data_IF_757948440560
#
_entry.id   IF_757948440560
#
_cell.length_a   1.000
_cell.length_b   1.000
_cell.length_c   1.000
_cell.angle_alpha   90.00
_cell.angle_beta   90.00
_cell.angle_gamma   90.00
#
_symmetry.space_group_name_H-M   'P 1'
#
loop_
_entity.id
_entity.type
_entity.pdbx_description
1 polymer ?
#
# COMPACT_ATOMS: atom_id res chain seq x y z
N UNK A 1 57.21 -43.08 -60.31
CA UNK A 1 58.12 -42.37 -59.70
C UNK A 1 56.76 -41.13 -59.43
N UNK A 2 56.57 -41.08 -58.01
CA UNK A 2 55.86 -39.65 -57.49
C UNK A 2 54.70 -39.27 -57.65
N UNK A 3 53.84 -39.32 -56.60
CA UNK A 3 53.33 -38.86 -55.28
C UNK A 3 52.05 -38.99 -55.42
N UNK A 4 51.51 -39.73 -54.04
CA UNK A 4 49.74 -39.73 -53.64
C UNK A 4 50.41 -38.89 -52.71
N UNK A 5 49.28 -37.46 -53.27
CA UNK A 5 49.33 -36.59 -52.42
C UNK A 5 48.14 -36.85 -50.97
N UNK A 6 49.10 -37.18 -50.26
CA UNK A 6 48.26 -37.77 -49.12
C UNK A 6 47.37 -36.31 -48.04
N UNK A 7 46.07 -36.45 -48.26
CA UNK A 7 45.56 -35.37 -47.90
C UNK A 7 46.12 -35.03 -46.13
N UNK A 8 46.45 -34.15 -46.11
CA UNK A 8 47.17 -33.76 -44.78
C UNK A 8 46.07 -33.81 -43.69
N UNK A 9 46.43 -35.24 -42.71
CA UNK A 9 45.67 -35.32 -41.24
C UNK A 9 45.49 -34.61 -40.15
N UNK A 10 45.32 -33.21 -40.45
CA UNK A 10 44.38 -32.27 -39.80
C UNK A 10 43.26 -31.66 -39.84
N UNK A 11 42.82 -31.83 -40.66
CA UNK A 11 40.80 -31.89 -40.73
C UNK A 11 40.14 -32.50 -40.11
N UNK A 12 40.68 -32.85 -38.64
CA UNK A 12 39.48 -33.47 -37.84
C UNK A 12 39.35 -32.12 -37.43
N UNK A 13 38.53 -31.45 -37.20
CA UNK A 13 37.71 -30.39 -37.10
C UNK A 13 36.94 -30.85 -35.46
N UNK A 14 37.88 -30.96 -34.73
CA UNK A 14 37.16 -31.45 -33.21
C UNK A 14 36.01 -30.42 -33.15
N UNK A 15 34.94 -30.95 -33.24
CA UNK A 15 33.40 -30.33 -33.24
C UNK A 15 33.05 -31.04 -32.18
N UNK A 16 33.26 -31.65 -30.62
CA UNK A 16 32.93 -31.91 -29.61
C UNK A 16 31.47 -31.55 -29.87
N UNK A 17 30.24 -31.91 -30.16
CA UNK A 17 29.01 -31.90 -30.03
C UNK A 17 29.01 -31.38 -28.44
N UNK A 18 28.74 -30.16 -28.02
CA UNK A 18 28.55 -30.20 -26.23
C UNK A 18 26.87 -30.16 -26.16
N UNK A 19 26.73 -31.36 -25.19
CA UNK A 19 25.09 -31.83 -25.21
C UNK A 19 24.67 -30.04 -24.17
N UNK A 20 24.51 -29.34 -23.89
CA UNK A 20 23.84 -28.43 -23.40
C UNK A 20 22.43 -28.55 -22.91
N UNK A 21 22.30 -29.29 -21.91
CA UNK A 21 21.26 -29.47 -21.00
C UNK A 21 20.84 -27.92 -20.98
N UNK A 22 20.02 -27.33 -21.38
CA UNK A 22 19.27 -26.18 -21.07
C UNK A 22 18.03 -26.72 -20.82
N UNK A 23 17.97 -26.44 -19.28
CA UNK A 23 17.00 -26.49 -18.02
C UNK A 23 16.74 -28.15 -17.87
N UNK A 24 18.31 -28.21 -17.34
CA UNK A 24 18.18 -29.39 -15.69
C UNK A 24 16.80 -29.12 -14.90
N UNK A 25 15.82 -30.12 -15.28
CA UNK A 25 14.91 -30.11 -14.83
C UNK A 25 14.61 -29.73 -13.26
N UNK A 26 14.54 -28.15 -13.59
CA UNK A 26 14.09 -27.66 -11.89
C UNK A 26 12.99 -28.38 -11.15
N UNK A 27 13.72 -29.42 -10.36
CA UNK A 27 12.71 -30.29 -9.77
C UNK A 27 12.01 -29.60 -8.70
N UNK A 28 10.07 -30.17 -9.66
CA UNK A 28 9.22 -29.17 -9.08
C UNK A 28 8.46 -29.12 -7.80
N UNK A 29 9.08 -27.80 -7.13
CA UNK A 29 8.60 -27.85 -5.78
C UNK A 29 7.27 -28.14 -5.57
N UNK A 30 7.08 -29.11 -4.60
CA UNK A 30 5.96 -29.42 -4.13
C UNK A 30 5.32 -28.42 -2.89
N UNK A 31 3.88 -28.17 -2.96
CA UNK A 31 3.50 -27.77 -1.71
C UNK A 31 4.27 -27.79 -0.34
N UNK A 32 3.96 -29.28 -0.27
CA UNK A 32 4.62 -30.20 0.92
C UNK A 32 5.95 -29.65 1.52
N UNK A 33 7.30 -29.04 0.11
CA UNK A 33 8.05 -28.64 0.60
C UNK A 33 8.83 -27.78 1.22
N UNK A 34 9.68 -27.88 2.19
CA UNK A 34 10.03 -26.93 2.87
C UNK A 34 10.37 -25.73 2.32
N UNK A 35 11.49 -25.59 1.11
CA UNK A 35 11.75 -24.37 0.62
C UNK A 35 10.17 -23.24 -0.15
N UNK A 36 9.25 -24.43 -0.08
CA UNK A 36 7.82 -23.87 -0.82
C UNK A 36 7.49 -22.90 1.03
N UNK A 37 7.36 -23.81 1.71
CA UNK A 37 6.97 -22.96 2.76
C UNK A 37 7.46 -22.29 3.74
N UNK A 38 8.37 -21.72 3.44
CA UNK A 38 9.69 -20.68 3.47
C UNK A 38 9.32 -19.38 2.75
N UNK A 39 9.56 -19.99 1.83
CA UNK A 39 8.87 -19.06 0.20
C UNK A 39 7.65 -18.26 0.56
N UNK A 40 6.35 -19.02 0.88
CA UNK A 40 5.20 -18.62 0.90
C UNK A 40 5.12 -17.87 2.62
N UNK A 41 5.44 -18.19 3.79
CA UNK A 41 5.66 -17.84 4.70
C UNK A 41 6.20 -15.91 4.73
N UNK A 42 7.85 -15.52 3.89
CA UNK A 42 8.37 -14.72 3.31
C UNK A 42 7.07 -13.61 2.60
N UNK A 43 6.40 -14.75 1.52
CA UNK A 43 5.33 -13.43 0.68
C UNK A 43 4.27 -13.02 1.82
N UNK A 44 4.06 -13.94 2.66
CA UNK A 44 3.18 -13.70 3.51
C UNK A 44 3.16 -12.66 4.33
N UNK A 45 4.72 -12.53 5.07
CA UNK A 45 5.15 -11.38 5.76
C UNK A 45 5.19 -9.80 4.74
N UNK A 46 5.92 -10.29 3.71
CA UNK A 46 5.45 -8.98 3.02
C UNK A 46 4.01 -8.37 2.25
N UNK A 47 3.49 -9.43 2.21
CA UNK A 47 1.74 -9.03 2.22
C UNK A 47 1.54 -8.64 3.13
N UNK A 48 1.40 -8.47 4.24
CA UNK A 48 1.17 -7.95 5.88
C UNK A 48 1.50 -6.34 6.12
N UNK A 49 2.72 -6.31 5.69
CA UNK A 49 3.89 -5.07 6.10
C UNK A 49 3.26 -4.03 4.44
N UNK A 50 3.14 -4.60 3.48
CA UNK A 50 2.21 -3.55 2.40
C UNK A 50 1.00 -3.28 2.34
N UNK A 51 -0.27 -4.41 2.95
CA UNK A 51 -1.12 -4.18 3.23
C UNK A 51 -1.28 -2.73 4.38
N UNK A 52 -0.41 -2.98 5.58
CA UNK A 52 -0.48 -1.72 6.59
C UNK A 52 0.37 -0.55 6.00
N UNK A 53 0.88 -0.17 4.84
CA UNK A 53 1.39 1.16 4.46
C UNK A 53 0.17 1.66 3.57
N UNK A 54 -0.70 0.61 2.96
CA UNK A 54 -1.65 0.74 2.10
C UNK A 54 -2.88 1.68 2.94
N UNK A 55 -3.28 1.02 4.38
CA UNK A 55 -4.16 0.85 5.16
C UNK A 55 -3.97 2.44 5.59
N UNK A 56 -2.51 2.84 5.80
CA UNK A 56 -1.94 4.59 6.25
C UNK A 56 -2.43 5.38 5.45
N UNK A 57 -1.64 4.89 4.23
CA UNK A 57 -1.89 5.87 3.15
C UNK A 57 -3.57 6.07 2.75
N UNK A 58 -4.37 5.50 2.68
CA UNK A 58 -5.88 5.35 2.68
C UNK A 58 -6.33 6.16 3.48
N UNK A 59 -6.15 5.84 5.08
CA UNK A 59 -6.55 7.05 6.51
C UNK A 59 -5.89 8.54 6.05
N UNK A 60 -4.57 8.46 5.89
CA UNK A 60 -4.22 9.83 5.51
C UNK A 60 -5.00 10.45 4.47
N UNK A 61 -5.25 9.82 3.31
CA UNK A 61 -5.85 10.88 2.04
C UNK A 61 -7.34 10.67 2.63
N UNK A 62 -7.95 10.19 3.26
CA UNK A 62 -9.03 10.21 3.97
C UNK A 62 -9.48 11.19 4.74
N UNK A 63 -8.35 11.78 5.93
CA UNK A 63 -8.31 12.42 6.96
C UNK A 63 -8.28 13.74 5.98
N UNK A 64 -7.16 14.21 4.75
CA UNK A 64 -6.86 15.03 4.33
C UNK A 64 -8.25 15.66 3.71
N UNK A 65 -8.95 14.49 2.99
CA UNK A 65 -9.80 15.18 1.96
C UNK A 65 -11.53 15.42 2.67
N UNK A 66 -11.37 15.06 4.50
CA UNK A 66 -12.06 15.58 5.58
C UNK A 66 -11.68 17.24 6.15
N UNK A 67 -9.93 17.31 5.99
CA UNK A 67 -9.64 18.53 6.23
C UNK A 67 -9.77 19.83 4.88
N UNK A 68 -9.64 19.53 3.57
CA UNK A 68 -9.77 20.14 2.74
C UNK A 68 -11.44 20.56 2.63
N UNK A 69 -12.74 19.35 2.90
CA UNK A 69 -14.07 20.07 2.88
C UNK A 69 -14.35 20.91 3.94
N UNK A 70 -13.61 20.69 5.38
CA UNK A 70 -13.75 21.69 6.43
C UNK A 70 -13.24 23.12 5.52
N UNK A 71 -12.46 23.92 4.91
CA UNK A 71 -11.55 24.93 4.70
C UNK A 71 -12.50 25.90 3.78
N UNK A 72 -13.50 25.08 2.87
CA UNK A 72 -14.33 25.86 1.91
C UNK A 72 -15.73 25.58 2.22
N UNK A 73 -15.92 25.20 3.42
CA UNK A 73 -17.44 25.21 4.02
C UNK A 73 -17.68 25.26 5.38
N UNK A 74 -16.67 25.08 5.83
CA UNK A 74 -16.60 25.68 7.67
C UNK A 74 -17.16 26.75 8.08
N UNK A 75 -17.22 27.99 7.86
CA UNK A 75 -17.71 28.97 8.63
C UNK A 75 -19.04 29.04 8.86
N UNK A 76 -20.25 28.90 7.72
CA UNK A 76 -21.32 28.72 7.77
C UNK A 76 -21.77 27.13 8.79
N UNK A 77 -21.03 26.71 8.53
CA UNK A 77 -21.57 25.24 9.17
C UNK A 77 -21.01 25.08 10.97
N UNK A 78 -20.16 25.62 11.15
CA UNK A 78 -19.24 25.63 12.68
C UNK A 78 -19.98 26.55 13.67
N UNK A 79 -20.72 27.36 12.83
CA UNK A 79 -21.92 28.46 13.34
C UNK A 79 -23.07 27.37 14.20
N UNK A 80 -23.73 26.74 12.91
CA UNK A 80 -24.68 25.74 13.26
C UNK A 80 -24.78 24.74 14.11
N UNK A 81 -23.90 24.00 14.28
CA UNK A 81 -23.03 23.17 15.08
C UNK A 81 -22.83 23.69 16.68
N UNK A 82 -22.20 24.84 16.28
CA UNK A 82 -21.92 25.39 17.99
C UNK A 82 -23.42 25.69 18.84
N UNK A 83 -23.66 26.51 17.74
CA UNK A 83 -25.12 27.03 18.32
C UNK A 83 -25.92 25.98 18.86
N UNK A 84 -26.19 24.67 17.90
CA UNK A 84 -27.10 23.33 18.38
C UNK A 84 -26.34 22.78 19.89
N UNK A 85 -24.65 22.39 20.09
CA UNK A 85 -24.31 22.35 20.71
C UNK A 85 -24.71 23.06 22.20
N UNK A 86 -24.49 24.42 22.13
CA UNK A 86 -24.65 25.41 23.21
C UNK A 86 -26.51 25.02 23.96
N UNK A 87 -27.56 25.35 22.61
CA UNK A 87 -28.42 24.50 22.97
C UNK A 87 -28.90 23.43 23.98
N UNK A 88 -28.06 22.18 23.42
CA UNK A 88 -28.17 21.30 24.02
C UNK A 88 -27.46 21.26 25.86
N UNK A 89 -26.18 22.54 25.69
CA UNK A 89 -25.90 22.26 27.13
C UNK A 89 -26.87 23.35 28.40
N UNK A 90 -27.67 24.09 27.63
CA UNK A 90 -28.89 24.31 28.31
C UNK A 90 -29.80 23.87 28.22
N UNK A 91 -30.00 22.71 27.62
CA UNK A 91 -30.85 21.87 27.55
C UNK A 91 -31.08 20.69 29.03
N UNK A 92 -29.35 20.57 29.02
CA UNK A 92 -29.11 19.70 30.11
C UNK A 92 -28.73 20.19 31.39
N UNK A 93 -29.05 21.61 31.71
CA UNK A 93 -28.99 22.43 32.73
C UNK A 93 -27.79 22.71 33.31
N UNK A 94 -26.72 22.40 32.36
CA UNK A 94 -25.17 22.75 32.62
C UNK A 94 -25.34 24.69 32.42
N UNK A 95 -25.88 24.82 31.51
CA UNK A 95 -25.72 26.67 31.41
C UNK A 95 -26.99 26.99 32.35
N UNK A 96 -26.90 27.96 32.26
CA UNK A 96 -28.36 28.84 32.87
C UNK A 96 -28.83 29.49 31.76
N UNK A 97 -29.85 30.30 32.10
CA UNK A 97 -30.52 30.84 31.02
C UNK A 97 -29.63 32.77 30.24
N UNK A 98 -29.04 33.06 31.75
CA UNK A 98 -28.32 34.00 31.33
C UNK A 98 -27.13 33.71 30.80
N UNK A 99 -26.43 32.94 30.91
CA UNK A 99 -24.74 31.75 30.11
C UNK A 99 -25.40 32.17 28.85
N UNK A 100 -26.42 31.33 28.79
CA UNK A 100 -26.47 30.80 27.32
C UNK A 100 -26.94 31.89 26.10
N UNK A 101 -28.12 32.61 26.79
CA UNK A 101 -27.92 34.07 26.09
C UNK A 101 -26.98 35.14 25.52
N UNK A 102 -26.11 34.67 26.58
CA UNK A 102 -24.89 35.71 26.63
C UNK A 102 -24.24 35.25 25.58
N UNK A 103 -23.59 33.90 25.36
CA UNK A 103 -23.01 33.40 24.72
C UNK A 103 -23.77 33.43 22.73
N UNK A 104 -24.78 32.77 23.03
CA UNK A 104 -25.46 32.90 21.93
C UNK A 104 -25.41 33.86 21.01
N UNK A 105 -25.44 35.29 21.88
CA UNK A 105 -25.50 36.50 21.14
C UNK A 105 -23.68 36.97 20.23
N UNK A 106 -22.69 36.04 21.31
CA UNK A 106 -21.47 36.19 20.67
C UNK A 106 -21.31 35.69 19.77
N UNK A 107 -22.11 33.93 19.65
CA UNK A 107 -21.60 32.97 18.32
C UNK A 107 -22.34 33.79 17.21
N UNK A 108 -23.75 34.76 17.39
CA UNK A 108 -24.31 35.42 16.55
C UNK A 108 -23.96 36.77 15.81
N UNK A 109 -23.11 37.11 16.95
CA UNK A 109 -22.27 38.29 16.12
C UNK A 109 -20.93 38.37 15.57
N UNK A 110 -20.14 36.98 15.01
CA UNK A 110 -18.94 36.63 15.08
C UNK A 110 -19.24 36.40 13.85
#
# INVERSE_FOLDING_TARGET
MIKHVGIPNWIYIDNPVKKVVLLDKQKAIKKSDHEYRIAKEKALNWHGLIKVLINMADKEDAEKQSAESILTGKKSLSVADELSKLAQLHKEGILTKEEFETEKQKLLSS
#
